data_IF_949844129161
#
_entry.id   IF_949844129161
#
_cell.length_a   1.000
_cell.length_b   1.000
_cell.length_c   1.000
_cell.angle_alpha   90.00
_cell.angle_beta   90.00
_cell.angle_gamma   90.00
#
_symmetry.space_group_name_H-M   'P 1'
#
loop_
_entity.id
_entity.type
_entity.pdbx_description
1 polymer ?
#
# COMPACT_ATOMS: atom_id res chain seq x y z
N UNK A 1 23.71 -28.51 27.50
CA UNK A 1 23.16 -27.96 25.92
C UNK A 1 23.92 -26.50 26.37
N UNK A 2 24.72 -25.60 25.54
CA UNK A 2 25.47 -24.55 25.87
C UNK A 2 24.75 -23.53 25.05
N UNK A 3 24.07 -22.40 25.87
CA UNK A 3 23.57 -21.35 25.93
C UNK A 3 24.94 -20.45 24.71
N UNK A 4 24.58 -19.77 24.03
CA UNK A 4 25.84 -19.10 23.09
C UNK A 4 24.59 -17.60 23.06
N UNK A 5 25.51 -16.92 23.78
CA UNK A 5 24.75 -15.52 23.87
C UNK A 5 25.32 -14.51 22.16
N UNK A 6 24.28 -14.30 21.77
CA UNK A 6 24.72 -13.01 20.38
C UNK A 6 25.00 -11.18 21.39
N UNK A 7 26.41 -10.71 20.94
CA UNK A 7 26.18 -9.40 21.27
C UNK A 7 25.46 -8.51 20.49
N UNK A 8 24.50 -8.18 21.00
CA UNK A 8 23.88 -6.74 20.48
C UNK A 8 24.16 -5.86 19.84
N UNK A 9 24.82 -5.25 18.78
CA UNK A 9 25.11 -4.21 17.94
C UNK A 9 24.03 -3.04 17.89
N UNK A 10 24.13 -1.85 19.10
CA UNK A 10 22.97 -0.64 19.27
C UNK A 10 23.36 0.09 17.88
N UNK A 11 22.61 0.03 17.20
CA UNK A 11 22.68 0.86 16.15
C UNK A 11 22.57 2.90 16.42
N UNK A 12 22.86 3.14 17.12
CA UNK A 12 22.76 5.10 17.46
C UNK A 12 22.48 5.62 16.28
N UNK A 13 20.61 6.16 15.93
CA UNK A 13 20.14 6.71 14.96
C UNK A 13 20.50 7.93 15.10
N UNK A 14 21.92 8.90 14.79
CA UNK A 14 21.99 10.66 14.59
C UNK A 14 21.22 10.88 13.85
N UNK A 15 20.10 11.56 14.35
CA UNK A 15 19.23 12.18 13.54
C UNK A 15 19.94 13.31 13.04
N UNK A 16 20.80 13.84 11.52
CA UNK A 16 20.70 14.54 11.03
C UNK A 16 19.95 15.63 10.20
N UNK A 17 19.84 16.52 10.91
CA UNK A 17 19.22 17.79 10.58
C UNK A 17 19.67 18.23 9.40
N UNK A 18 19.28 18.02 8.38
CA UNK A 18 19.57 19.65 6.96
C UNK A 18 18.19 19.55 6.66
N UNK A 19 18.20 20.57 7.54
CA UNK A 19 17.48 22.22 6.64
C UNK A 19 18.66 22.92 5.67
N UNK A 20 18.42 22.87 4.41
CA UNK A 20 18.90 23.81 3.49
C UNK A 20 18.43 23.68 2.08
N UNK A 21 17.55 24.44 1.66
CA UNK A 21 17.58 24.27 0.14
C UNK A 21 18.13 25.69 -0.21
N UNK A 22 19.38 25.93 -1.35
CA UNK A 22 19.85 26.87 -1.64
C UNK A 22 18.95 27.40 -2.63
N UNK A 23 18.22 28.60 -2.62
CA UNK A 23 17.65 29.59 -3.25
C UNK A 23 18.72 29.92 -4.24
N UNK A 24 19.16 29.43 -5.51
CA UNK A 24 20.07 30.30 -6.40
C UNK A 24 19.20 31.00 -6.98
N UNK A 25 19.14 32.20 -6.87
CA UNK A 25 18.72 33.57 -7.94
C UNK A 25 19.56 33.75 -9.01
N UNK A 26 19.17 34.00 -10.05
CA UNK A 26 19.87 34.32 -10.65
C UNK A 26 20.11 35.94 -11.57
N UNK A 27 21.73 36.08 -11.75
CA UNK A 27 21.77 37.62 -11.64
C UNK A 27 21.80 37.32 -13.32
N UNK A 28 20.78 38.68 -13.55
CA UNK A 28 20.62 39.46 -14.87
C UNK A 28 21.79 40.78 -14.61
N UNK A 29 22.53 40.76 -15.92
CA UNK A 29 23.24 41.82 -16.68
C UNK A 29 23.79 41.20 -17.75
N UNK A 30 23.27 41.56 -18.51
CA UNK A 30 24.04 43.41 -19.45
C UNK A 30 25.26 43.75 -19.46
N UNK A 31 25.78 42.94 -20.83
CA UNK A 31 26.44 44.19 -21.09
C UNK A 31 27.23 43.38 -22.50
N UNK A 32 26.97 43.63 -23.41
CA UNK A 32 27.52 43.35 -25.03
C UNK A 32 27.79 44.18 -26.11
N UNK A 33 28.85 45.03 -26.08
CA UNK A 33 29.12 45.73 -27.19
C UNK A 33 28.82 45.00 -28.65
N UNK A 34 28.39 46.11 -29.43
CA UNK A 34 27.89 45.43 -31.19
C UNK A 34 29.36 46.45 -31.33
N UNK A 35 29.79 44.95 -31.94
CA UNK A 35 30.80 45.36 -33.05
C UNK A 35 30.74 44.75 -34.26
N UNK A 36 30.77 45.71 -34.78
CA UNK A 36 29.97 45.52 -36.25
C UNK A 36 30.74 44.91 -37.42
N UNK A 37 30.98 44.09 -37.36
CA UNK A 37 31.39 43.21 -38.90
C UNK A 37 31.28 43.50 -39.88
N UNK A 38 31.12 43.95 -41.18
CA UNK A 38 30.65 44.38 -42.57
C UNK A 38 30.97 42.97 -42.88
N UNK A 39 30.52 42.12 -43.31
CA UNK A 39 31.07 40.69 -44.07
C UNK A 39 30.44 40.42 -45.11
N UNK A 40 30.59 40.24 -46.65
CA UNK A 40 30.31 40.44 -47.51
C UNK A 40 29.51 39.05 -47.90
N UNK A 41 28.38 39.40 -48.93
CA UNK A 41 27.16 38.63 -49.07
C UNK A 41 27.69 37.69 -50.09
N UNK A 42 28.04 36.39 -50.11
CA UNK A 42 28.25 35.35 -50.87
C UNK A 42 26.62 34.90 -50.75
N UNK A 43 25.41 34.88 -52.43
CA UNK A 43 24.51 34.29 -52.51
C UNK A 43 24.61 32.82 -53.00
N UNK A 44 24.98 32.08 -51.54
CA UNK A 44 25.07 30.53 -51.17
C UNK A 44 23.86 30.24 -51.71
N UNK A 45 23.08 29.39 -52.82
CA UNK A 45 22.13 28.93 -52.94
C UNK A 45 22.12 28.61 -52.29
N UNK A 46 20.13 28.61 -51.48
CA UNK A 46 19.36 27.91 -50.79
C UNK A 46 19.04 26.65 -51.55
N UNK A 47 19.84 25.35 -51.13
CA UNK A 47 19.59 24.06 -51.78
C UNK A 47 18.57 24.06 -50.71
N UNK A 48 17.31 23.43 -51.17
CA UNK A 48 16.53 23.30 -50.22
C UNK A 48 16.90 22.27 -49.21
N UNK A 49 16.31 23.00 -48.25
CA UNK A 49 16.47 21.98 -47.29
C UNK A 49 15.13 21.58 -46.76
N UNK A 50 15.08 20.03 -47.65
CA UNK A 50 14.07 19.33 -47.28
C UNK A 50 14.13 18.74 -45.73
N UNK A 51 13.62 19.27 -44.77
CA UNK A 51 13.46 19.11 -43.17
C UNK A 51 13.34 17.07 -43.48
N UNK A 52 13.86 16.40 -42.47
CA UNK A 52 13.84 14.73 -42.62
C UNK A 52 12.69 14.71 -42.11
N UNK A 53 11.88 13.96 -42.78
CA UNK A 53 10.40 13.29 -42.41
C UNK A 53 10.29 12.85 -40.81
N UNK A 54 9.74 13.37 -39.77
CA UNK A 54 9.16 13.27 -38.76
C UNK A 54 9.11 11.89 -38.49
N UNK A 55 10.29 11.86 -37.17
CA UNK A 55 10.11 10.36 -36.70
C UNK A 55 8.92 10.03 -36.73
N UNK A 56 9.30 8.26 -37.22
CA UNK A 56 8.20 7.16 -36.97
C UNK A 56 7.88 7.25 -35.48
N UNK A 57 6.57 6.32 -35.34
CA UNK A 57 5.97 6.53 -33.46
C UNK A 57 6.71 5.40 -32.99
N UNK A 58 7.33 5.23 -31.48
CA UNK A 58 7.81 4.18 -30.88
C UNK A 58 7.27 3.04 -30.23
N UNK A 59 7.36 1.79 -30.32
CA UNK A 59 6.38 0.39 -29.95
C UNK A 59 7.07 0.72 -28.72
N UNK A 60 6.24 -0.25 -27.58
CA UNK A 60 6.42 -0.25 -26.19
C UNK A 60 5.64 -1.43 -25.65
N UNK A 61 5.62 -2.21 -24.93
CA UNK A 61 4.85 -3.16 -24.42
C UNK A 61 4.75 -2.85 -22.99
N UNK A 62 3.35 -3.02 -22.47
CA UNK A 62 3.32 -2.79 -20.95
C UNK A 62 2.63 -4.21 -21.12
N UNK A 63 3.23 -5.13 -19.98
CA UNK A 63 2.59 -6.55 -19.33
C UNK A 63 1.83 -6.03 -18.06
N UNK A 64 0.85 -6.71 -17.87
CA UNK A 64 0.28 -6.64 -16.95
C UNK A 64 -0.75 -7.83 -16.21
N UNK A 65 -0.09 -8.15 -15.13
CA UNK A 65 0.07 -9.16 -14.13
C UNK A 65 -1.21 -9.27 -13.16
N UNK A 66 -1.35 -10.21 -12.48
CA UNK A 66 -2.21 -9.94 -11.12
C UNK A 66 -1.26 -10.68 -10.20
N UNK A 67 -1.59 -10.79 -8.93
CA UNK A 67 -0.67 -11.62 -7.84
C UNK A 67 -1.23 -12.90 -7.21
N UNK A 68 -0.64 -13.89 -7.46
CA UNK A 68 0.83 -14.07 -7.97
C UNK A 68 0.96 -13.98 -9.87
N UNK A 69 1.52 -13.32 -10.22
CA UNK A 69 2.10 -13.37 -11.41
C UNK A 69 1.23 -14.23 -12.43
N UNK A 70 0.15 -13.81 -12.45
CA UNK A 70 -1.04 -14.27 -13.38
C UNK A 70 -1.20 -13.46 -14.94
N UNK A 71 -1.45 -13.42 -16.03
CA UNK A 71 -1.14 -12.45 -17.36
C UNK A 71 -3.27 -11.97 -17.11
N UNK A 72 -3.23 -10.90 -17.11
CA UNK A 72 -4.69 -10.18 -16.82
C UNK A 72 -5.07 -9.89 -18.44
N UNK A 73 -6.33 -10.26 -19.08
CA UNK A 73 -6.66 -9.53 -20.26
C UNK A 73 -7.45 -8.82 -20.38
N UNK A 74 -7.58 -8.22 -21.48
CA UNK A 74 -9.04 -7.28 -21.37
C UNK A 74 -8.71 -6.08 -20.67
N UNK A 75 -7.31 -5.57 -19.90
CA UNK A 75 -7.30 -4.35 -18.73
C UNK A 75 -6.69 -3.28 -20.00
N UNK A 76 -7.60 -2.34 -19.75
CA UNK A 76 -7.67 -1.28 -20.60
C UNK A 76 -6.20 -0.35 -19.90
N UNK A 77 -5.15 0.09 -21.51
CA UNK A 77 -4.40 0.37 -21.12
C UNK A 77 -4.02 1.65 -21.84
N UNK A 78 -3.65 2.83 -21.58
CA UNK A 78 -3.30 4.10 -21.67
C UNK A 78 -2.10 5.13 -21.78
N UNK A 79 -1.48 5.59 -22.55
CA UNK A 79 -0.34 6.61 -22.69
C UNK A 79 -0.22 7.37 -23.74
N UNK A 80 0.10 8.30 -23.77
CA UNK A 80 0.45 9.65 -24.86
C UNK A 80 -1.14 9.72 -25.91
N UNK A 81 -2.37 9.43 -25.27
CA UNK A 81 -3.50 9.68 -25.80
C UNK A 81 -3.94 8.60 -26.84
N UNK A 82 -3.05 7.33 -26.47
CA UNK A 82 -3.39 6.31 -27.75
C UNK A 82 -4.08 4.93 -26.18
N UNK A 83 -5.12 4.59 -26.25
CA UNK A 83 -5.47 3.05 -25.38
C UNK A 83 -5.73 2.24 -25.93
N UNK A 84 -5.36 1.10 -25.41
CA UNK A 84 -5.28 -0.33 -26.23
C UNK A 84 -5.82 -1.33 -25.06
N UNK A 85 -6.43 -2.71 -25.15
CA UNK A 85 -6.45 -4.09 -24.31
C UNK A 85 -5.38 -4.80 -24.53
N UNK A 86 -5.31 -5.23 -23.54
CA UNK A 86 -3.96 -6.15 -23.33
C UNK A 86 -5.04 -7.54 -23.65
N UNK A 87 -3.41 -8.45 -24.52
CA UNK A 87 -4.00 -9.88 -24.53
C UNK A 87 -4.23 -10.82 -24.03
N UNK A 88 -4.46 -11.81 -24.25
CA UNK A 88 -4.39 -13.57 -23.00
C UNK A 88 -3.60 -13.46 -22.76
N UNK A 89 -2.57 -13.01 -22.90
CA UNK A 89 -1.02 -13.09 -22.03
C UNK A 89 -0.49 -12.11 -21.18
N UNK A 90 -1.57 -11.06 -20.84
CA UNK A 90 -1.76 -9.60 -20.45
C UNK A 90 -0.88 -8.59 -20.90
N UNK A 91 -0.36 -8.96 -22.68
CA UNK A 91 0.33 -7.49 -23.01
C UNK A 91 -0.38 -6.33 -23.84
N UNK A 92 -0.11 -5.70 -23.67
CA UNK A 92 -0.42 -4.32 -24.27
C UNK A 92 0.43 -3.77 -25.07
N UNK A 93 0.08 -3.33 -26.59
CA UNK A 93 1.33 -2.92 -27.17
C UNK A 93 0.85 -1.45 -27.63
N UNK A 94 1.51 -0.66 -27.08
CA UNK A 94 1.21 1.37 -27.79
C UNK A 94 2.39 1.61 -28.38
N UNK A 95 1.78 2.51 -29.41
CA UNK A 95 2.16 3.57 -30.38
C UNK A 95 2.63 4.87 -30.15
N UNK A 96 3.11 5.01 -29.21
CA UNK A 96 4.07 6.59 -28.66
C UNK A 96 5.07 7.33 -29.64
N UNK A 97 4.13 8.59 -30.05
CA UNK A 97 4.27 10.07 -30.58
C UNK A 97 5.21 10.78 -29.68
N UNK A 98 6.53 11.16 -29.96
CA UNK A 98 7.07 11.77 -29.35
C UNK A 98 8.78 12.01 -29.58
N UNK A 99 9.34 12.97 -28.68
CA UNK A 99 11.23 13.05 -28.73
C UNK A 99 11.73 12.09 -27.78
N UNK A 100 12.80 11.34 -28.57
CA UNK A 100 13.25 10.79 -27.66
C UNK A 100 13.90 11.69 -25.87
N UNK A 101 13.57 10.37 -25.25
CA UNK A 101 13.63 11.29 -23.65
C UNK A 101 12.55 12.07 -23.00
N UNK A 102 11.28 12.01 -23.75
CA UNK A 102 10.03 12.58 -23.41
C UNK A 102 9.47 11.55 -22.58
N UNK A 103 8.69 11.68 -21.39
CA UNK A 103 8.39 11.11 -20.65
C UNK A 103 6.62 11.45 -20.76
N UNK A 104 6.43 9.93 -20.54
CA UNK A 104 4.83 9.95 -20.84
C UNK A 104 4.42 9.04 -19.69
N UNK A 105 3.22 9.67 -18.84
CA UNK A 105 2.09 8.71 -17.84
C UNK A 105 1.64 7.56 -18.28
N UNK A 106 1.68 6.12 -18.11
CA UNK A 106 1.03 5.47 -17.88
C UNK A 106 -0.11 5.69 -17.49
N UNK A 107 -1.45 5.36 -17.39
CA UNK A 107 -2.15 4.84 -17.13
C UNK A 107 -3.15 3.72 -17.27
N UNK A 108 -3.75 2.88 -16.51
CA UNK A 108 -4.19 1.63 -16.04
C UNK A 108 -4.82 1.36 -15.58
N UNK A 109 -6.61 0.79 -16.21
CA UNK A 109 -7.49 0.20 -15.68
C UNK A 109 -7.94 -1.12 -15.26
N UNK A 110 -7.63 -1.49 -14.37
CA UNK A 110 -7.54 -2.28 -13.64
C UNK A 110 -9.18 -3.42 -13.93
N UNK A 111 -9.64 -4.91 -14.17
CA UNK A 111 -10.70 -5.12 -14.13
C UNK A 111 -11.52 -5.21 -12.91
N UNK A 112 -12.69 -5.41 -12.87
CA UNK A 112 -13.55 -6.04 -11.46
C UNK A 112 -12.88 -6.80 -10.60
N UNK A 113 -12.69 -6.45 -9.47
CA UNK A 113 -12.03 -7.62 -8.38
C UNK A 113 -10.81 -7.23 -8.53
N UNK A 114 -10.06 -6.30 -8.68
CA UNK A 114 -8.23 -5.85 -9.09
C UNK A 114 -8.54 -4.44 -8.53
N UNK A 115 -7.70 -4.20 -7.96
CA UNK A 115 -7.23 -2.62 -6.97
C UNK A 115 -5.97 -2.01 -8.22
N UNK A 116 -6.18 -1.13 -8.66
CA UNK A 116 -5.06 -0.05 -9.20
C UNK A 116 -3.82 -0.24 -9.04
N UNK A 117 -2.30 -0.53 -9.52
CA UNK A 117 -1.53 -0.55 -8.59
C UNK A 117 -1.27 1.17 -7.97
N UNK A 118 -0.51 0.38 -6.82
CA UNK A 118 -0.38 1.90 -6.04
C UNK A 118 0.69 2.75 -6.47
N UNK A 119 2.10 2.48 -7.19
CA UNK A 119 2.58 3.53 -7.93
C UNK A 119 2.08 3.31 -9.75
N UNK A 120 2.35 4.07 -10.32
CA UNK A 120 1.97 3.65 -11.41
C UNK A 120 3.64 4.54 -12.55
N UNK A 121 3.95 3.46 -13.41
CA UNK A 121 5.26 3.69 -13.99
C UNK A 121 5.37 4.67 -15.06
N UNK A 122 6.28 5.59 -15.01
CA UNK A 122 6.28 6.28 -16.17
C UNK A 122 7.09 5.85 -17.28
N UNK A 123 6.83 6.32 -18.67
CA UNK A 123 7.66 5.39 -19.81
C UNK A 123 8.52 6.98 -20.18
N UNK A 124 9.57 6.28 -20.43
CA UNK A 124 10.43 7.06 -21.52
C UNK A 124 10.58 6.54 -22.91
N UNK A 125 10.13 7.55 -23.91
CA UNK A 125 10.46 7.35 -25.31
C UNK A 125 12.00 7.26 -25.58
N UNK A 126 12.38 5.69 -25.91
CA UNK A 126 13.88 5.82 -26.15
C UNK A 126 13.61 5.12 -27.29
N UNK A 127 14.68 5.40 -28.28
CA UNK A 127 14.45 5.10 -29.71
C UNK A 127 16.03 4.45 -29.79
N UNK A 128 15.23 2.73 -28.97
CA UNK A 128 16.32 1.79 -28.86
C UNK A 128 16.05 0.49 -30.42
N UNK A 129 16.98 0.02 -30.52
CA UNK A 129 16.65 -0.82 -31.34
C UNK A 129 15.82 -2.52 -31.09
N UNK A 130 15.19 -2.21 -29.57
CA UNK A 130 14.40 -3.47 -29.52
C UNK A 130 13.03 -2.44 -28.68
N UNK A 131 11.89 -3.30 -28.36
CA UNK A 131 10.96 -2.63 -27.75
C UNK A 131 10.80 -2.81 -26.39
N UNK A 132 10.61 -1.97 -25.36
CA UNK A 132 10.57 -2.06 -24.25
C UNK A 132 9.58 -2.82 -23.31
N UNK A 133 9.62 -3.09 -22.58
CA UNK A 133 8.69 -3.94 -21.68
C UNK A 133 8.51 -3.05 -20.56
N UNK A 134 7.42 -2.87 -19.82
CA UNK A 134 7.06 -2.40 -18.26
C UNK A 134 6.22 -3.19 -18.03
N UNK A 135 6.61 -3.53 -16.80
CA UNK A 135 5.52 -4.48 -15.86
C UNK A 135 4.61 -3.73 -15.00
N UNK A 136 3.26 -4.28 -14.99
CA UNK A 136 1.99 -3.00 -14.10
C UNK A 136 1.89 -4.46 -13.64
N UNK A 137 1.36 -4.71 -12.22
CA UNK A 137 0.72 -5.29 -11.10
C UNK A 137 -0.30 -4.95 -10.59
N UNK A 138 -1.56 -5.01 -11.12
CA UNK A 138 -3.06 -5.43 -10.84
C UNK A 138 -3.37 -6.41 -9.68
N UNK A 139 -3.58 -5.76 -8.48
CA UNK A 139 -3.86 -6.65 -7.30
C UNK A 139 -5.24 -7.33 -6.83
N UNK A 140 -5.51 -8.34 -6.27
CA UNK A 140 -7.11 -8.56 -6.32
C UNK A 140 -7.41 -7.74 -5.04
N UNK A 141 -8.72 -7.47 -4.77
CA UNK A 141 -9.14 -6.44 -4.05
C UNK A 141 -9.67 -7.00 -2.71
N UNK A 142 -10.00 -8.17 -2.78
CA UNK A 142 -10.07 -9.23 -1.92
C UNK A 142 -9.00 -10.12 -1.65
N UNK A 143 -7.87 -9.74 -0.64
CA UNK A 143 -7.06 -10.54 -0.19
C UNK A 143 -7.55 -11.24 0.99
N UNK A 144 -7.79 -12.77 0.90
CA UNK A 144 -7.88 -13.34 2.50
C UNK A 144 -6.63 -13.03 3.56
N UNK A 145 -7.21 -11.88 4.72
CA UNK A 145 -6.19 -12.16 5.87
C UNK A 145 -6.58 -12.88 7.07
N UNK A 146 -5.35 -13.64 7.88
CA UNK A 146 -5.68 -14.29 8.97
C UNK A 146 -5.30 -13.49 10.15
N UNK A 147 -6.53 -13.21 11.00
CA UNK A 147 -6.26 -12.78 12.50
C UNK A 147 -5.99 -13.28 13.40
N UNK A 148 -4.47 -13.29 13.65
CA UNK A 148 -4.24 -13.87 14.71
C UNK A 148 -4.47 -13.46 16.75
N UNK A 149 -5.51 -13.57 17.46
CA UNK A 149 -6.07 -13.03 18.64
C UNK A 149 -5.59 -13.80 19.44
N UNK A 150 -5.32 -13.15 20.26
CA UNK A 150 -4.87 -13.15 21.58
C UNK A 150 -4.68 -12.94 22.93
N UNK A 151 -5.77 -13.68 23.79
CA UNK A 151 -6.57 -12.99 25.09
C UNK A 151 -6.14 -14.07 26.43
N UNK A 152 -4.54 -13.91 26.75
CA UNK A 152 -3.99 -14.82 27.71
C UNK A 152 -5.28 -15.03 28.93
N UNK A 153 -5.80 -16.11 28.79
CA UNK A 153 -6.00 -17.12 30.32
C UNK A 153 -7.47 -16.74 29.99
N UNK A 154 -7.64 -16.62 29.00
CA UNK A 154 -9.50 -16.42 28.45
C UNK A 154 -10.20 -17.32 27.25
N UNK A 155 -10.64 -18.89 27.92
CA UNK A 155 -11.24 -19.43 27.32
C UNK A 155 -12.07 -19.73 26.07
N UNK A 156 -12.83 -20.00 25.28
CA UNK A 156 -14.38 -19.89 24.80
C UNK A 156 -14.49 -18.50 24.60
N UNK A 157 -14.19 -17.16 24.57
CA UNK A 157 -13.98 -16.06 24.37
C UNK A 157 -14.45 -15.80 23.00
N UNK A 158 -15.90 -15.18 22.41
CA UNK A 158 -16.71 -14.99 20.97
C UNK A 158 -15.76 -13.77 20.49
N UNK A 159 -15.68 -13.90 19.58
CA UNK A 159 -15.47 -13.29 18.43
C UNK A 159 -16.30 -12.54 17.59
N UNK A 160 -17.01 -11.48 17.47
CA UNK A 160 -17.76 -10.69 17.00
C UNK A 160 -17.14 -9.56 16.13
N UNK A 161 -17.17 -9.94 14.58
CA UNK A 161 -17.45 -8.96 13.48
C UNK A 161 -18.43 -8.35 12.95
N UNK A 162 -18.75 -7.29 13.10
CA UNK A 162 -20.23 -6.75 12.54
C UNK A 162 -21.37 -7.11 13.23
N UNK A 163 -21.33 -7.36 14.31
CA UNK A 163 -22.11 -7.57 16.06
C UNK A 163 -22.44 -9.69 15.04
N UNK A 164 -21.72 -10.16 14.18
CA UNK A 164 -22.08 -11.30 14.22
C UNK A 164 -20.63 -12.47 14.73
N UNK A 165 -21.30 -13.50 15.13
CA UNK A 165 -20.09 -14.37 16.21
C UNK A 165 -19.00 -15.38 14.66
N UNK A 166 -17.82 -14.65 14.56
CA UNK A 166 -17.03 -15.05 13.55
C UNK A 166 -16.16 -16.01 13.81
N UNK A 167 -15.55 -16.43 14.96
CA UNK A 167 -14.65 -17.45 15.73
C UNK A 167 -15.45 -17.39 17.28
N UNK A 168 -14.52 -18.11 18.01
CA UNK A 168 -14.35 -17.92 19.15
C UNK A 168 -12.68 -18.65 20.06
N UNK A 169 -12.07 -18.24 21.03
CA UNK A 169 -10.72 -18.52 21.69
C UNK A 169 -10.65 -19.99 22.30
N UNK A 170 -9.69 -20.80 21.90
CA UNK A 170 -9.10 -22.05 22.33
C UNK A 170 -8.83 -22.10 23.87
N UNK A 171 -8.58 -23.21 23.89
CA UNK A 171 -8.89 -23.58 25.76
C UNK A 171 -7.01 -22.54 26.52
N UNK A 172 -6.47 -22.05 25.45
CA UNK A 172 -5.34 -21.32 25.71
C UNK A 172 -5.49 -19.96 25.37
N UNK A 173 -6.64 -19.24 24.86
CA UNK A 173 -7.15 -17.96 24.61
C UNK A 173 -6.57 -17.03 23.47
N UNK A 174 -6.44 -18.65 22.55
CA UNK A 174 -6.01 -17.92 21.12
C UNK A 174 -7.36 -18.49 19.87
N UNK A 175 -7.30 -17.54 19.27
CA UNK A 175 -7.78 -17.62 17.83
C UNK A 175 -7.30 -17.26 16.57
N UNK A 176 -7.43 -18.08 15.72
CA UNK A 176 -7.45 -17.41 14.15
C UNK A 176 -8.85 -17.54 13.07
N UNK A 177 -8.84 -16.46 12.69
CA UNK A 177 -9.71 -15.67 11.77
C UNK A 177 -9.68 -15.54 10.55
N UNK A 178 -10.18 -16.46 9.56
CA UNK A 178 -10.10 -15.71 8.34
C UNK A 178 -11.18 -14.73 8.35
N UNK A 179 -10.36 -13.59 7.35
CA UNK A 179 -11.28 -12.62 7.11
C UNK A 179 -11.25 -11.84 5.03
N UNK A 180 -11.90 -11.49 4.61
CA UNK A 180 -11.60 -10.85 3.44
C UNK A 180 -12.19 -9.36 3.32
N UNK A 181 -11.35 -8.72 3.71
CA UNK A 181 -11.58 -7.19 3.45
C UNK A 181 -10.95 -6.41 2.51
N UNK A 182 -11.01 -5.53 2.52
CA UNK A 182 -10.89 -4.17 1.17
C UNK A 182 -9.15 -3.86 1.74
N UNK A 183 -8.66 -3.51 0.32
CA UNK A 183 -7.39 -3.22 1.15
C UNK A 183 -7.67 -1.54 1.43
N UNK A 184 -7.30 -1.11 2.65
CA UNK A 184 -7.16 0.17 3.44
C UNK A 184 -8.53 0.37 4.12
N UNK A 185 -9.12 -1.07 4.43
CA UNK A 185 -10.30 -1.08 5.45
C UNK A 185 -9.72 -1.06 6.70
N UNK A 186 -10.62 -0.45 7.74
CA UNK A 186 -10.35 -0.54 8.98
C UNK A 186 -11.32 -1.67 9.75
N UNK A 187 -10.60 -2.71 10.37
CA UNK A 187 -11.61 -3.78 10.63
C UNK A 187 -11.74 -3.54 12.35
N UNK A 188 -12.54 -3.97 12.86
CA UNK A 188 -13.68 -3.53 13.65
C UNK A 188 -13.68 -5.21 14.85
N UNK A 189 -12.97 -5.58 15.30
CA UNK A 189 -13.49 -6.96 15.94
C UNK A 189 -13.58 -6.51 17.41
N UNK A 190 -15.10 -7.42 17.86
CA UNK A 190 -15.56 -7.41 19.34
C UNK A 190 -15.15 -8.43 20.32
N UNK A 191 -14.76 -8.18 21.21
CA UNK A 191 -15.04 -9.38 22.16
C UNK A 191 -16.17 -9.48 22.99
N UNK A 192 -16.74 -10.56 22.79
CA UNK A 192 -18.05 -10.73 23.79
C UNK A 192 -17.59 -11.15 24.98
N UNK A 193 -17.71 -10.33 26.38
CA UNK A 193 -17.31 -10.78 27.17
C UNK A 193 -18.70 -10.71 28.16
N UNK A 194 -20.06 -10.60 27.58
CA UNK A 194 -21.37 -10.89 28.05
C UNK A 194 -22.21 -11.97 28.79
N UNK A 195 -21.26 -12.86 28.39
CA UNK A 195 -21.76 -14.29 29.34
C UNK A 195 -21.64 -14.42 30.59
N UNK A 196 -22.27 -14.79 31.58
CA UNK A 196 -22.07 -14.82 32.79
C UNK A 196 -20.97 -15.05 33.55
N UNK A 197 -20.28 -16.12 33.24
CA UNK A 197 -19.17 -16.44 33.65
C UNK A 197 -17.67 -15.55 33.06
N UNK A 198 -17.79 -14.36 32.03
CA UNK A 198 -17.20 -13.27 31.36
C UNK A 198 -17.50 -12.47 32.43
N UNK A 199 -18.15 -12.10 32.45
CA UNK A 199 -18.78 -10.93 33.25
C UNK A 199 -18.02 -10.30 34.46
N UNK A 200 -16.92 -10.77 35.07
CA UNK A 200 -16.02 -9.90 35.87
C UNK A 200 -14.68 -9.46 35.13
N UNK A 201 -15.04 -9.98 33.77
CA UNK A 201 -13.56 -9.45 32.92
C UNK A 201 -13.87 -8.30 32.68
N UNK A 202 -12.83 -7.67 32.10
CA UNK A 202 -12.55 -5.87 32.12
C UNK A 202 -11.61 -5.86 31.12
N UNK A 203 -11.79 -5.04 29.78
CA UNK A 203 -12.93 -3.71 29.93
C UNK A 203 -14.24 -4.97 29.50
N UNK A 204 -15.13 -4.46 29.85
CA UNK A 204 -16.53 -5.11 29.08
C UNK A 204 -16.63 -4.43 27.21
N UNK A 205 -16.92 -5.81 26.56
CA UNK A 205 -16.93 -5.42 25.43
C UNK A 205 -15.76 -4.86 24.31
N UNK A 206 -14.70 -5.37 24.84
CA UNK A 206 -13.36 -4.34 23.85
C UNK A 206 -13.48 -4.87 22.80
N UNK A 207 -13.13 -3.32 21.98
CA UNK A 207 -13.32 -3.36 20.29
C UNK A 207 -11.49 -3.57 19.90
N UNK A 208 -11.45 -3.97 19.03
CA UNK A 208 -9.79 -3.95 18.67
C UNK A 208 -10.15 -3.86 17.01
N UNK A 209 -8.92 -2.69 16.74
CA UNK A 209 -9.42 -2.12 15.40
C UNK A 209 -7.69 -2.76 14.92
N UNK A 210 -7.84 -3.32 13.30
CA UNK A 210 -6.71 -3.62 12.67
C UNK A 210 -7.03 -2.26 11.46
N UNK A 211 -6.10 -2.07 10.80
CA UNK A 211 -6.20 -1.32 9.41
C UNK A 211 -5.69 -2.23 8.41
N UNK A 212 -5.70 -2.64 7.39
CA UNK A 212 -5.54 -3.30 6.45
C UNK A 212 -4.67 -2.77 5.74
N UNK A 213 -3.44 -2.83 5.96
CA UNK A 213 -2.31 -2.43 4.48
C UNK A 213 -2.64 -3.39 2.86
N UNK A 214 -1.92 -3.25 2.50
CA UNK A 214 -1.64 -3.42 0.87
C UNK A 214 -0.60 -4.65 1.31
N UNK A 215 -0.80 -5.70 1.41
CA UNK A 215 0.09 -7.02 1.09
C UNK A 215 0.33 -7.59 2.50
N UNK A 216 0.14 -6.98 3.83
CA UNK A 216 0.16 -8.26 5.14
C UNK A 216 -1.22 -9.13 4.85
N UNK A 217 -0.77 -10.43 5.34
CA UNK A 217 -1.78 -11.43 5.14
C UNK A 217 -2.20 -12.10 6.64
N UNK A 218 -1.21 -11.76 7.67
CA UNK A 218 -1.44 -12.27 8.84
C UNK A 218 -0.85 -10.72 9.83
N UNK A 219 -2.24 -10.75 10.63
CA UNK A 219 -2.48 -9.69 11.98
C UNK A 219 -2.51 -10.06 13.20
N UNK A 220 -1.70 -9.99 13.98
CA UNK A 220 -1.83 -10.41 15.65
C UNK A 220 -2.12 -9.33 16.45
N UNK A 221 -3.27 -9.55 17.03
CA UNK A 221 -4.16 -8.72 17.80
C UNK A 221 -4.28 -8.89 19.31
N UNK A 222 -3.80 -8.36 20.43
CA UNK A 222 -3.85 -8.85 22.02
C UNK A 222 -4.95 -7.85 22.41
N UNK A 223 -5.14 -9.27 23.17
CA UNK A 223 -6.36 -8.06 24.70
C UNK A 223 -6.05 -8.82 25.50
N UNK A 224 -5.63 -7.95 26.79
CA UNK A 224 -5.38 -8.33 28.17
C UNK A 224 -6.79 -7.95 28.58
N UNK A 225 -7.10 -8.98 29.79
CA UNK A 225 -7.90 -8.87 30.37
C UNK A 225 -7.72 -8.94 32.07
N UNK A 226 -8.30 -8.05 33.07
CA UNK A 226 -7.94 -8.25 34.12
C UNK A 226 -9.57 -8.18 34.97
N UNK A 227 -9.47 -9.51 35.78
CA UNK A 227 -10.68 -10.59 36.46
C UNK A 227 -11.02 -9.41 37.72
N UNK A 228 -12.12 -8.45 37.87
CA UNK A 228 -12.16 -8.02 39.07
C UNK A 228 -13.03 -8.98 39.66
N UNK A 229 -12.60 -9.51 40.93
CA UNK A 229 -13.10 -10.44 41.72
C UNK A 229 -14.19 -9.86 42.50
N UNK A 230 -15.54 -10.24 42.75
CA UNK A 230 -16.27 -9.09 43.53
C UNK A 230 -16.28 -9.13 44.84
N UNK A 231 -15.87 -8.01 45.43
CA UNK A 231 -15.77 -7.62 46.39
C UNK A 231 -16.86 -8.19 47.24
N UNK A 232 -16.56 -9.13 48.08
CA UNK A 232 -17.29 -10.04 49.40
C UNK A 232 -17.57 -8.78 49.82
N UNK A 233 -18.76 -8.29 50.15
CA UNK A 233 -19.31 -7.27 51.54
C UNK A 233 -19.63 -8.19 51.90
N UNK A 234 -18.49 -8.03 52.93
CA UNK A 234 -18.86 -8.92 54.30
C UNK A 234 -20.03 -7.98 55.05
N UNK A 235 -21.12 -8.90 55.03
CA UNK A 235 -22.35 -8.85 55.70
C UNK A 235 -22.14 -8.37 57.43
N UNK A 236 -22.48 -7.38 57.55
CA UNK A 236 -22.39 -6.74 59.00
C UNK A 236 -23.34 -7.94 60.01
N UNK A 237 -22.84 -8.57 61.23
CA UNK A 237 -23.73 -9.16 61.50
C UNK A 237 -25.10 -8.34 62.00
N UNK A 238 -26.09 -8.99 62.04
CA UNK A 238 -27.64 -8.83 62.44
C UNK A 238 -27.86 -8.26 63.98
N UNK A 239 -27.79 -7.02 64.22
CA UNK A 239 -28.00 -6.85 65.67
C UNK A 239 -28.79 -7.66 66.32
N UNK A 240 -28.55 -8.35 68.12
CA UNK A 240 -29.31 -8.66 68.52
C UNK A 240 -30.58 -8.27 68.52
N UNK A 241 -31.58 -9.26 68.29
CA UNK A 241 -33.34 -8.74 68.55
C UNK A 241 -33.31 -8.80 70.37
N UNK A 242 -33.58 -7.56 70.58
CA UNK A 242 -34.51 -7.64 71.90
C UNK A 242 -36.06 -8.16 72.08
N UNK A 243 -35.79 -9.65 72.84
CA UNK A 243 -37.15 -10.00 73.20
C UNK A 243 -37.93 -9.33 74.18
N UNK A 244 -39.44 -8.54 73.91
CA UNK A 244 -40.05 -8.15 75.11
C UNK A 244 -40.97 -9.05 75.54
#
# INVERSE_FOLDING_TARGET
MKETAFPGRICSFRLARSLHSPTCEMPSSLSSSFVAFLLATLPIGCASFRSPPPPGPTHVVVVVSSDPDEPLSDVEVSAGGTTTKTDLNGRARLSLAGEDGTQVDLSVSCPQGFAPPSRMPSLIIRRSSGTPEYEVSCKPFDHGIIIALRTPGVPNLPVRYFGRVIGKTDAMGYALLKLEPRTGETLTLTLDTSDEKLRYLRPQMPELSVSVPDGEEVFTLEQKFMEEKPKVVARKPSKPVRIE
#
